data_IF_866226899369
#
_entry.id   IF_866226899369
#
_cell.length_a   1.000
_cell.length_b   1.000
_cell.length_c   1.000
_cell.angle_alpha   90.00
_cell.angle_beta   90.00
_cell.angle_gamma   90.00
#
_symmetry.space_group_name_H-M   'P 1'
#
loop_
_entity.id
_entity.type
_entity.pdbx_description
1 polymer ?
#
# COMPACT_ATOMS: atom_id res chain seq x y z
N UNK A 1 18.18 -31.50 41.31
CA UNK A 1 16.38 -31.44 41.88
C UNK A 1 16.82 -29.49 42.17
N UNK A 2 16.20 -28.91 41.58
CA UNK A 2 14.85 -28.51 40.77
C UNK A 2 14.23 -27.40 40.36
N UNK A 3 14.27 -27.05 39.10
CA UNK A 3 13.58 -25.79 38.75
C UNK A 3 13.37 -24.46 39.50
N UNK A 4 13.49 -23.35 38.62
CA UNK A 4 12.80 -22.56 37.83
C UNK A 4 12.86 -21.32 37.09
N UNK A 5 12.45 -21.83 36.13
CA UNK A 5 12.67 -21.58 34.20
C UNK A 5 11.74 -20.13 34.75
N UNK A 6 12.48 -18.98 34.93
CA UNK A 6 12.29 -17.56 35.29
C UNK A 6 11.06 -17.52 33.79
N UNK A 7 10.09 -17.79 33.92
CA UNK A 7 8.94 -17.10 32.62
C UNK A 7 9.24 -16.20 31.83
N UNK A 8 9.20 -16.16 30.44
CA UNK A 8 9.77 -15.32 29.64
C UNK A 8 8.54 -14.25 29.30
N UNK A 9 8.27 -12.80 29.98
CA UNK A 9 7.43 -12.25 29.54
C UNK A 9 6.28 -12.18 28.63
N UNK A 10 5.16 -12.28 28.35
CA UNK A 10 4.19 -12.42 27.05
C UNK A 10 5.10 -10.81 26.78
N UNK A 11 4.99 -10.61 25.40
CA UNK A 11 5.20 -9.73 24.85
C UNK A 11 4.59 -9.20 24.69
N UNK A 12 4.13 -7.70 25.09
CA UNK A 12 3.14 -6.46 24.83
C UNK A 12 2.38 -6.24 23.45
N UNK A 13 1.99 -6.48 23.28
CA UNK A 13 1.41 -6.14 22.10
C UNK A 13 1.40 -4.71 21.55
N UNK A 14 2.86 -4.65 20.52
CA UNK A 14 2.65 -2.53 20.28
C UNK A 14 1.78 -2.10 19.36
N UNK A 15 0.62 -1.29 19.93
CA UNK A 15 -0.29 -0.45 19.30
C UNK A 15 0.59 0.23 18.19
N UNK A 16 1.75 0.52 17.80
CA UNK A 16 2.51 1.15 16.94
C UNK A 16 2.21 0.18 15.55
N UNK A 17 2.44 -0.92 14.73
CA UNK A 17 1.95 -1.13 13.88
C UNK A 17 0.99 -0.66 12.63
N UNK A 18 -0.26 -0.49 13.86
CA UNK A 18 -1.08 -0.27 13.33
C UNK A 18 -2.29 0.76 12.61
N UNK A 19 -1.64 1.72 13.13
CA UNK A 19 -2.27 3.13 12.00
C UNK A 19 -1.41 3.37 11.24
N UNK A 20 -0.42 2.65 10.90
CA UNK A 20 0.39 2.90 9.72
C UNK A 20 0.28 2.13 8.86
N UNK A 21 0.32 0.35 9.08
CA UNK A 21 -0.50 -0.30 8.50
C UNK A 21 -2.06 0.15 7.44
N UNK A 22 -2.62 0.39 8.08
CA UNK A 22 -3.76 0.70 8.28
C UNK A 22 -3.80 1.99 6.87
N UNK A 23 -3.29 2.96 6.77
CA UNK A 23 -2.83 4.11 6.07
C UNK A 23 -2.32 3.68 4.88
N UNK A 24 -1.63 2.82 5.17
CA UNK A 24 -0.79 2.16 4.00
C UNK A 24 -1.56 1.57 3.10
N UNK A 25 -2.40 0.80 3.95
CA UNK A 25 -3.49 0.24 2.78
C UNK A 25 -4.55 0.73 2.42
N UNK A 26 -5.27 1.84 3.07
CA UNK A 26 -5.86 2.77 2.55
C UNK A 26 -5.21 3.32 0.92
N UNK A 27 -4.10 3.84 1.47
CA UNK A 27 -3.72 5.36 0.09
C UNK A 27 -3.29 4.21 -0.90
N UNK A 28 -2.81 2.07 -1.04
CA UNK A 28 -2.52 1.74 -2.25
C UNK A 28 -4.20 1.47 -2.94
N UNK A 29 -5.15 1.30 -1.79
CA UNK A 29 -6.50 1.50 -2.66
C UNK A 29 -6.84 2.56 -3.35
N UNK A 30 -6.88 3.72 -2.41
CA UNK A 30 -6.90 4.84 -3.38
C UNK A 30 -6.31 4.91 -4.68
N UNK A 31 -5.02 4.54 -4.56
CA UNK A 31 -4.14 4.87 -5.67
C UNK A 31 -4.50 3.88 -7.03
N UNK A 32 -4.84 2.10 -6.47
CA UNK A 32 -5.34 1.43 -7.74
C UNK A 32 -6.95 2.04 -7.56
N UNK A 33 -7.65 2.32 -7.64
CA UNK A 33 -8.96 2.75 -7.99
C UNK A 33 -8.76 4.06 -8.33
N UNK A 34 -8.05 5.20 -8.46
CA UNK A 34 -7.38 6.16 -8.87
C UNK A 34 -6.99 5.86 -10.87
N UNK A 35 -6.17 4.65 -10.42
CA UNK A 35 -5.25 4.32 -11.73
C UNK A 35 -6.44 2.98 -12.56
N UNK A 36 -7.05 2.71 -12.05
CA UNK A 36 -8.72 2.15 -12.92
C UNK A 36 -9.13 2.90 -13.87
N UNK A 37 -9.45 4.19 -13.24
CA UNK A 37 -9.95 5.29 -13.65
C UNK A 37 -9.24 5.48 -15.14
N UNK A 38 -7.58 6.00 -14.85
CA UNK A 38 -7.04 6.46 -15.41
C UNK A 38 -6.90 5.51 -16.81
N UNK A 39 -6.69 4.31 -16.36
CA UNK A 39 -6.40 3.65 -17.54
C UNK A 39 -7.74 2.95 -18.42
N UNK A 40 -8.71 3.12 -17.78
CA UNK A 40 -9.85 3.60 -18.48
C UNK A 40 -9.73 4.28 -19.66
N UNK A 41 -9.66 5.81 -19.24
CA UNK A 41 -9.68 7.03 -19.93
C UNK A 41 -8.93 6.88 -20.50
N UNK A 42 -7.26 6.61 -20.60
CA UNK A 42 -6.38 6.61 -21.37
C UNK A 42 -5.57 5.73 -21.98
N UNK A 43 -5.98 4.17 -21.68
CA UNK A 43 -5.20 3.15 -22.07
C UNK A 43 -3.91 2.81 -21.49
N UNK A 44 -3.06 2.41 -22.42
CA UNK A 44 -1.52 1.94 -22.06
C UNK A 44 -0.57 3.73 -21.76
N UNK A 45 -1.37 4.65 -22.40
CA UNK A 45 -0.98 6.23 -22.50
C UNK A 45 -1.01 6.44 -21.15
N UNK A 46 -1.46 6.27 -20.10
CA UNK A 46 -1.86 6.48 -18.61
C UNK A 46 -0.43 7.01 -17.72
N UNK A 47 0.01 7.56 -17.22
CA UNK A 47 0.97 8.31 -16.29
C UNK A 47 0.81 7.81 -15.01
N UNK A 48 2.03 7.90 -14.09
CA UNK A 48 2.11 7.79 -13.02
C UNK A 48 1.23 9.08 -12.11
N UNK A 49 2.13 10.50 -13.10
CA UNK A 49 1.49 11.64 -12.38
C UNK A 49 0.11 11.79 -12.68
N UNK A 50 -0.43 11.17 -13.65
CA UNK A 50 -1.67 11.73 -13.82
C UNK A 50 -2.45 10.42 -13.09
N UNK A 51 -2.03 9.35 -12.63
CA UNK A 51 -2.74 8.38 -11.44
C UNK A 51 -2.73 8.87 -10.01
N UNK A 52 -1.53 9.70 -9.71
CA UNK A 52 -0.94 10.34 -8.78
C UNK A 52 -1.95 11.51 -8.01
N UNK A 53 -2.13 12.53 -9.43
CA UNK A 53 -3.39 13.66 -9.16
C UNK A 53 -4.45 12.92 -8.95
N UNK A 54 -5.50 12.19 -9.83
CA UNK A 54 -6.35 11.68 -9.45
C UNK A 54 -6.86 10.91 -8.23
N UNK A 55 -5.73 10.38 -7.79
CA UNK A 55 -5.48 9.86 -6.23
C UNK A 55 -5.87 10.73 -5.14
N UNK A 56 -5.52 12.13 -5.48
CA UNK A 56 -4.93 13.00 -4.25
C UNK A 56 -3.93 12.52 -3.73
N UNK A 57 -2.98 12.38 -4.46
CA UNK A 57 -1.54 12.05 -3.67
C UNK A 57 -0.53 12.46 -4.54
N UNK A 58 1.04 13.02 -3.12
CA UNK A 58 2.13 13.62 -3.76
C UNK A 58 2.35 11.95 -5.04
N UNK A 59 3.20 12.58 -6.04
CA UNK A 59 3.64 11.55 -6.98
C UNK A 59 5.32 10.63 -6.13
N UNK A 60 5.45 11.66 -5.20
CA UNK A 60 6.67 10.67 -4.59
C UNK A 60 5.82 9.80 -3.23
N UNK A 61 5.04 10.63 -2.84
CA UNK A 61 3.83 9.30 -2.17
C UNK A 61 3.15 8.12 -3.25
N UNK A 62 3.19 8.18 -3.95
CA UNK A 62 2.86 6.29 -4.96
C UNK A 62 4.01 6.19 -5.31
N UNK A 63 5.13 6.54 -5.53
CA UNK A 63 6.55 6.07 -5.74
C UNK A 63 6.73 5.26 -4.32
N UNK A 64 6.15 5.72 -3.22
CA UNK A 64 6.75 4.72 -2.29
C UNK A 64 6.06 3.22 -1.73
N UNK A 65 4.97 3.08 -2.74
CA UNK A 65 4.14 1.89 -2.85
C UNK A 65 4.51 1.53 -4.41
N UNK A 66 4.43 1.84 -5.62
CA UNK A 66 4.87 1.57 -6.47
C UNK A 66 6.04 1.95 -7.50
N UNK A 67 6.93 1.53 -8.07
CA UNK A 67 7.79 1.67 -8.73
C UNK A 67 7.94 2.40 -10.39
N UNK A 68 6.30 2.12 -10.77
CA UNK A 68 5.98 2.60 -12.11
C UNK A 68 4.37 1.88 -12.78
N UNK A 69 4.39 2.68 -13.40
CA UNK A 69 2.46 2.25 -13.66
C UNK A 69 2.17 0.51 -14.51
N UNK A 70 3.13 -0.15 -14.78
CA UNK A 70 3.32 -1.76 -15.05
C UNK A 70 3.17 -2.61 -13.85
N UNK A 71 3.40 -2.06 -12.59
CA UNK A 71 3.65 -2.42 -11.24
C UNK A 71 2.15 -2.29 -10.48
N UNK A 72 1.54 -1.04 -11.03
CA UNK A 72 0.33 -0.88 -10.57
C UNK A 72 -0.61 -1.65 -11.12
N UNK A 73 -0.50 -1.69 -12.59
CA UNK A 73 -1.12 -2.69 -13.47
C UNK A 73 -1.03 -4.26 -12.85
N UNK A 74 -0.34 -4.30 -12.44
CA UNK A 74 -0.20 -5.88 -12.59
C UNK A 74 -0.53 -6.39 -11.35
N UNK A 75 -0.37 -5.15 -10.03
CA UNK A 75 -1.40 -5.38 -8.76
C UNK A 75 -2.81 -5.33 -8.76
N UNK A 76 -3.15 -4.40 -10.23
CA UNK A 76 -4.68 -4.86 -10.07
C UNK A 76 -5.08 -5.97 -10.73
N UNK A 77 -4.20 -6.56 -11.50
CA UNK A 77 -5.12 -7.79 -12.22
C UNK A 77 -4.50 -8.86 -10.92
N UNK A 78 -4.01 -8.70 -9.88
CA UNK A 78 -4.46 -9.63 -8.99
C UNK A 78 -5.06 -9.51 -7.52
N UNK A 79 -5.62 -8.56 -7.86
CA UNK A 79 -6.63 -8.34 -7.32
C UNK A 79 -8.11 -8.34 -7.92
N UNK A 80 -8.53 -9.11 -8.91
CA UNK A 80 -9.43 -9.27 -9.84
C UNK A 80 -9.12 -10.81 -10.11
#
# INVERSE_FOLDING_TARGET
MGDSHRRKGKQRLNPRKQPIQRRARETVEVILEAAAQVFAEEGYFATTNRIAQRAGVSIGSLYQYFNNKDEILSEMILVY
#
